data_IF_503331828769
#
_entry.id   IF_503331828769
#
_cell.length_a   1.000
_cell.length_b   1.000
_cell.length_c   1.000
_cell.angle_alpha   90.00
_cell.angle_beta   90.00
_cell.angle_gamma   90.00
#
_symmetry.space_group_name_H-M   'P 1'
#
loop_
_entity.id
_entity.type
_entity.pdbx_description
1 polymer ?
#
# COMPACT_ATOMS: atom_id res chain seq x y z
N UNK A 1 -11.82 9.73 2.61
CA UNK A 1 -11.02 8.54 3.18
C UNK A 1 -10.54 8.42 4.49
N UNK A 2 -10.49 7.04 4.89
CA UNK A 2 -9.99 6.83 6.56
C UNK A 2 -9.12 6.06 6.08
N UNK A 3 -9.26 4.60 5.69
CA UNK A 3 -8.42 4.00 5.84
C UNK A 3 -6.84 3.84 4.99
N UNK A 4 -7.23 4.68 3.71
CA UNK A 4 -6.10 4.54 2.54
C UNK A 4 -5.14 5.55 3.16
N UNK A 5 -5.18 6.26 4.11
CA UNK A 5 -4.08 6.63 5.04
C UNK A 5 -3.07 6.10 5.17
N UNK A 6 -3.44 4.35 5.68
CA UNK A 6 -2.46 3.84 5.89
C UNK A 6 -1.31 3.11 4.60
N UNK A 7 -1.92 2.93 4.03
CA UNK A 7 -1.12 2.60 2.37
C UNK A 7 -0.24 4.06 2.22
N UNK A 8 -0.98 4.80 2.59
CA UNK A 8 -0.33 6.26 1.80
C UNK A 8 0.51 6.64 3.14
N UNK A 9 1.15 6.42 3.93
CA UNK A 9 1.56 6.20 5.46
C UNK A 9 2.80 5.54 5.08
N UNK A 10 2.31 4.22 4.96
CA UNK A 10 3.47 3.36 4.77
C UNK A 10 4.53 3.27 3.67
N UNK A 11 3.57 3.52 2.51
CA UNK A 11 4.29 3.81 1.38
C UNK A 11 5.34 5.09 1.41
N UNK A 12 5.25 5.76 2.23
CA UNK A 12 5.85 7.29 2.59
C UNK A 12 7.17 6.45 3.16
N UNK A 13 6.70 5.66 3.92
CA UNK A 13 7.75 5.41 5.37
C UNK A 13 8.87 4.15 4.48
N UNK A 14 8.28 3.00 3.84
CA UNK A 14 8.79 2.48 2.96
C UNK A 14 9.82 2.88 2.09
N UNK A 15 9.78 3.94 1.37
CA UNK A 15 10.44 4.72 0.18
C UNK A 15 11.60 5.91 0.66
N UNK A 16 11.42 5.97 2.33
CA UNK A 16 11.97 7.12 2.77
C UNK A 16 12.16 8.28 2.31
N UNK A 17 10.86 8.86 0.89
CA UNK A 17 11.35 10.26 0.47
C UNK A 17 9.50 10.61 0.78
N UNK A 18 9.46 12.11 -0.02
CA UNK A 18 8.14 12.15 -0.45
C UNK A 18 8.10 12.14 -1.55
N UNK A 19 6.93 11.91 -1.72
CA UNK A 19 6.40 11.70 -3.53
C UNK A 19 6.44 12.64 -3.96
N UNK A 20 7.05 12.98 -5.48
CA UNK A 20 6.73 14.10 -6.23
C UNK A 20 5.60 14.28 -6.77
N UNK A 21 4.92 13.45 -7.44
CA UNK A 21 3.67 13.56 -7.71
C UNK A 21 2.92 12.56 -7.26
N UNK A 22 1.14 12.43 -7.43
CA UNK A 22 0.17 11.87 -6.73
C UNK A 22 -0.93 11.76 -7.97
N UNK A 23 -1.37 10.62 -8.78
CA UNK A 23 -1.98 10.01 -9.66
C UNK A 23 -3.64 9.30 -8.90
N UNK A 24 -4.64 9.63 -9.18
CA UNK A 24 -5.49 8.70 -8.45
C UNK A 24 -6.90 8.94 -9.44
N UNK A 25 -7.36 7.06 -9.51
CA UNK A 25 -9.16 6.98 -10.30
C UNK A 25 -9.63 7.05 -9.33
N UNK A 26 -10.87 6.80 -8.84
CA UNK A 26 -12.22 7.30 -8.14
C UNK A 26 -13.38 6.25 -8.48
N UNK A 27 -14.18 5.59 -7.95
CA UNK A 27 -15.14 5.04 -8.17
C UNK A 27 -15.74 4.67 -7.51
N UNK A 28 -17.46 4.47 -7.44
CA UNK A 28 -18.60 4.05 -6.45
C UNK A 28 -19.53 2.87 -7.03
N UNK A 29 -19.21 1.40 -6.67
CA UNK A 29 -19.71 0.56 -6.50
C UNK A 29 -21.06 0.80 -5.82
N UNK A 30 -21.43 1.25 -4.65
CA UNK A 30 -22.98 1.83 -4.08
C UNK A 30 -23.17 2.87 -4.04
N UNK A 31 -23.52 3.84 -5.03
CA UNK A 31 -24.22 4.99 -5.30
C UNK A 31 -25.36 5.80 -4.08
N UNK A 32 -25.68 4.97 -3.19
CA UNK A 32 -26.72 5.09 -2.31
C UNK A 32 -26.09 5.13 -1.08
N UNK A 33 -24.63 4.49 -0.89
CA UNK A 33 -24.37 4.64 0.64
C UNK A 33 -22.98 5.55 0.47
N UNK A 34 -22.35 5.85 -0.82
CA UNK A 34 -21.37 6.95 -1.23
C UNK A 34 -21.60 8.17 -2.23
N UNK A 35 -22.59 8.88 -1.47
CA UNK A 35 -23.49 9.99 -2.63
C UNK A 35 -22.56 11.15 -1.92
N UNK A 36 -21.70 11.54 -1.18
CA UNK A 36 -21.26 12.59 -0.19
C UNK A 36 -19.55 12.09 -0.36
N UNK A 37 -19.48 10.79 0.46
CA UNK A 37 -17.54 10.14 0.42
C UNK A 37 -17.27 9.34 -0.41
N UNK A 38 -15.97 8.90 -0.41
CA UNK A 38 -15.26 7.77 -1.19
C UNK A 38 -15.53 6.77 -1.10
N UNK A 39 -16.37 5.95 -2.31
CA UNK A 39 -16.40 4.23 -1.99
C UNK A 39 -14.82 3.58 -2.04
N UNK A 40 -13.80 4.12 -3.26
CA UNK A 40 -13.07 2.80 -4.11
C UNK A 40 -11.92 4.28 -4.36
N UNK A 41 -11.21 3.95 -4.29
CA UNK A 41 -9.77 4.90 -4.92
C UNK A 41 -8.61 4.13 -4.96
N UNK A 42 -7.93 3.84 -6.47
CA UNK A 42 -6.74 3.37 -7.02
C UNK A 42 -6.10 4.57 -7.13
N UNK A 43 -4.61 4.84 -6.45
CA UNK A 43 -3.79 5.81 -6.38
C UNK A 43 -2.58 5.63 -6.66
N UNK A 44 -1.42 6.49 -7.62
CA UNK A 44 0.10 6.12 -7.91
C UNK A 44 0.98 7.17 -7.10
N UNK A 45 1.78 6.83 -6.49
CA UNK A 45 2.38 7.83 -5.73
C UNK A 45 4.23 7.78 -6.88
N UNK A 46 4.85 8.82 -7.15
CA UNK A 46 5.94 8.71 -7.88
C UNK A 46 7.11 9.32 -6.83
N UNK A 47 7.67 8.84 -6.70
CA UNK A 47 9.04 9.57 -5.67
C UNK A 47 10.64 9.59 -6.46
N UNK A 48 11.06 10.13 -5.70
CA UNK A 48 12.68 10.42 -6.69
C UNK A 48 13.09 8.88 -6.78
N UNK A 49 14.09 8.75 -7.82
CA UNK A 49 15.16 7.94 -8.82
C UNK A 49 14.18 6.88 -9.16
N UNK A 50 12.71 7.41 -10.09
CA UNK A 50 11.68 6.45 -10.24
C UNK A 50 11.17 5.55 -9.47
N UNK A 51 11.48 5.20 -8.39
CA UNK A 51 10.47 4.36 -7.43
C UNK A 51 8.67 4.64 -7.64
N UNK A 52 7.95 3.69 -7.65
CA UNK A 52 6.78 3.88 -7.82
C UNK A 52 5.99 3.02 -6.87
N UNK A 53 5.12 3.57 -6.02
CA UNK A 53 4.36 3.04 -5.14
C UNK A 53 2.42 3.03 -5.79
N UNK A 54 2.14 2.11 -5.70
CA UNK A 54 0.67 2.18 -6.19
C UNK A 54 -0.01 1.04 -5.19
N UNK A 55 -1.47 1.77 -5.36
CA UNK A 55 -2.10 1.10 -3.56
C UNK A 55 -4.21 1.61 -4.22
N UNK A 56 -4.72 0.63 -3.46
CA UNK A 56 -6.20 1.18 -3.32
C UNK A 56 -7.09 0.90 -2.06
N UNK A 57 -7.84 1.71 -2.13
CA UNK A 57 -8.34 1.56 -0.75
C UNK A 57 -10.13 1.67 -0.89
N UNK A 58 -10.74 0.89 -0.27
CA UNK A 58 -12.21 0.28 -0.94
C UNK A 58 -13.15 0.12 0.43
N UNK A 59 -14.20 0.57 0.21
CA UNK A 59 -15.44 0.28 1.68
C UNK A 59 -16.13 -1.01 1.12
N UNK A 60 -16.44 -0.74 -0.09
CA UNK A 60 -16.91 -1.81 -1.03
C UNK A 60 -16.32 -3.53 -1.24
N UNK A 61 -15.13 -3.41 -1.18
CA UNK A 61 -13.87 -4.48 -1.34
C UNK A 61 -14.19 -5.43 0.02
N UNK A 62 -13.85 -6.49 0.17
CA UNK A 62 -13.31 -7.45 1.28
C UNK A 62 -12.39 -6.63 2.31
N UNK A 63 -12.52 -7.27 3.01
CA UNK A 63 -11.61 -6.54 3.98
C UNK A 63 -9.83 -7.82 3.17
N UNK A 64 -9.01 -6.45 3.18
CA UNK A 64 -8.05 -7.02 2.70
C UNK A 64 -6.45 -5.88 2.83
N UNK A 65 -5.54 -5.97 3.62
CA UNK A 65 -4.51 -5.62 4.28
C UNK A 65 -3.09 -5.60 3.48
N UNK A 66 -2.23 -5.43 2.86
CA UNK A 66 -1.21 -6.19 1.92
C UNK A 66 -0.93 -5.16 1.81
N UNK A 67 1.17 -5.24 2.27
CA UNK A 67 1.81 -4.42 1.14
C UNK A 67 2.87 -5.65 0.11
N UNK A 68 3.14 -5.14 -0.58
CA UNK A 68 4.34 -6.21 -1.47
C UNK A 68 5.55 -4.77 -1.88
N UNK A 69 6.74 -5.37 -1.96
CA UNK A 69 7.61 -4.22 -1.81
C UNK A 69 8.78 -5.26 -3.06
N UNK A 70 9.57 -4.61 -4.04
CA UNK A 70 10.25 -5.54 -5.03
C UNK A 70 11.34 -4.40 -5.15
N UNK A 71 12.37 -5.21 -5.09
CA UNK A 71 13.81 -4.68 -5.43
C UNK A 71 14.52 -5.68 -6.85
N UNK A 72 15.66 -5.58 -7.21
CA UNK A 72 16.69 -6.08 -8.01
C UNK A 72 16.68 -7.14 -7.24
N UNK A 73 17.31 -7.40 -5.47
CA UNK A 73 17.73 -8.22 -5.43
C UNK A 73 16.52 -9.85 -4.99
N UNK A 74 15.48 -8.86 -4.73
CA UNK A 74 14.23 -9.80 -4.06
C UNK A 74 13.22 -9.10 -4.08
N UNK A 75 12.32 -9.56 -3.35
CA UNK A 75 10.61 -9.05 -2.63
C UNK A 75 10.23 -9.15 -2.11
N UNK A 76 9.67 -8.88 -0.82
CA UNK A 76 8.89 -9.02 0.28
C UNK A 76 7.62 -8.58 0.53
N UNK A 77 6.54 -9.65 0.95
CA UNK A 77 5.10 -9.08 1.46
C UNK A 77 4.73 -9.51 2.81
N UNK A 78 3.95 -8.45 3.20
CA UNK A 78 3.28 -8.47 4.83
C UNK A 78 1.71 -8.67 4.62
N UNK A 79 1.17 -9.76 5.04
CA UNK A 79 -0.52 -9.88 4.63
C UNK A 79 -1.06 -10.82 6.15
N UNK A 80 -1.89 -10.26 6.39
CA UNK A 80 -2.16 -8.77 6.86
C UNK A 80 -1.35 -7.65 6.88
N UNK A 81 -1.28 -6.87 6.44
CA UNK A 81 0.13 -5.43 6.55
C UNK A 81 -1.01 -4.63 7.86
N UNK A 82 -2.08 -4.31 7.87
CA UNK A 82 -2.40 -2.94 9.29
C UNK A 82 -3.67 -3.84 10.00
N UNK A 83 -3.57 -4.90 10.22
CA UNK A 83 -4.14 -6.01 11.51
C UNK A 83 -3.88 -5.44 12.73
N UNK A 84 -4.95 -5.26 13.55
CA UNK A 84 -4.79 -5.30 14.99
C UNK A 84 -4.54 -6.08 15.85
N UNK A 85 -5.27 -7.59 15.30
CA UNK A 85 -5.65 -8.98 16.24
C UNK A 85 -5.34 -9.64 15.44
N UNK A 86 -4.50 -10.09 14.13
CA UNK A 86 -4.02 -10.73 13.21
C UNK A 86 -2.30 -11.15 13.40
N UNK A 87 -1.99 -11.97 12.87
CA UNK A 87 -0.52 -12.32 13.26
C UNK A 87 -0.36 -11.73 11.99
N UNK A 88 0.90 -10.46 11.79
CA UNK A 88 1.37 -10.49 10.51
C UNK A 88 2.40 -11.18 9.94
N UNK A 89 2.18 -11.55 8.57
CA UNK A 89 3.11 -12.40 8.07
C UNK A 89 3.86 -11.93 7.16
N UNK A 90 5.44 -11.84 7.27
CA UNK A 90 6.38 -11.29 6.34
C UNK A 90 6.55 -12.84 6.09
N UNK A 91 6.51 -13.00 4.95
CA UNK A 91 7.55 -13.55 3.58
C UNK A 91 7.71 -12.82 2.07
N UNK A 92 8.82 -13.53 1.65
CA UNK A 92 9.28 -13.33 0.09
C UNK A 92 10.96 -14.31 -0.12
N UNK A 93 11.12 -14.11 -0.96
CA UNK A 93 12.31 -13.85 -1.82
C UNK A 93 13.15 -12.86 -1.42
N UNK A 94 13.40 -13.15 0.04
CA UNK A 94 14.50 -11.80 0.50
C UNK A 94 16.20 -12.65 0.40
N UNK A 95 17.10 -12.19 0.04
CA UNK A 95 18.42 -12.40 -0.29
C UNK A 95 18.46 -12.12 1.69
N UNK A 96 19.40 -12.96 1.70
CA UNK A 96 20.24 -13.54 3.23
C UNK A 96 21.17 -12.38 2.95
N UNK A 97 20.94 -11.43 3.48
CA UNK A 97 22.10 -10.27 4.04
C UNK A 97 22.82 -11.27 4.79
N UNK A 98 24.51 -11.89 4.69
CA UNK A 98 24.98 -12.41 5.58
C UNK A 98 24.93 -11.20 6.59
N UNK A 99 24.49 -11.88 7.91
CA UNK A 99 25.34 -10.56 9.14
C UNK A 99 26.59 -10.59 9.09
N UNK A 100 27.25 -9.65 8.53
CA UNK A 100 28.35 -9.54 8.29
C UNK A 100 28.58 -7.89 9.21
N UNK A 101 29.52 -8.68 10.38
CA UNK A 101 31.09 -7.97 10.56
C UNK A 101 31.31 -6.99 11.18
#
# INVERSE_FOLDING_TARGET
>A
MDIGIYCVNTMRWVAGSAPLDATAYRWTDVPERFSEVEDSTAFRLTHPDGLVCQGTSSYSSMAASCLQVQGDQGWAALNPAFAFEEERRLFGKIPMVPADV
#
